data_IF_521979849857
#
_entry.id   IF_521979849857
#
_cell.length_a   1.000
_cell.length_b   1.000
_cell.length_c   1.000
_cell.angle_alpha   90.00
_cell.angle_beta   90.00
_cell.angle_gamma   90.00
#
_symmetry.space_group_name_H-M   'P 1'
#
loop_
_entity.id
_entity.type
_entity.pdbx_description
1 polymer ?
#
# COMPACT_ATOMS: atom_id res chain seq x y z
N UNK A 1 -70.94 29.55 2.58
CA UNK A 1 -69.54 28.83 2.01
C UNK A 1 -68.89 28.69 2.38
N UNK A 2 -68.23 28.15 3.58
CA UNK A 2 -66.82 28.33 3.93
C UNK A 2 -66.50 26.75 3.68
N UNK A 3 -65.59 26.37 2.60
CA UNK A 3 -64.71 25.15 2.58
C UNK A 3 -63.57 25.13 3.57
N UNK A 4 -63.69 23.75 4.62
CA UNK A 4 -62.76 23.73 5.46
C UNK A 4 -61.78 23.18 4.80
N UNK A 5 -60.56 24.31 4.99
CA UNK A 5 -59.43 23.46 4.80
C UNK A 5 -59.15 22.31 5.47
N UNK A 6 -59.10 21.44 4.61
CA UNK A 6 -58.52 19.80 5.54
C UNK A 6 -57.04 19.72 5.21
N UNK A 7 -56.58 20.34 6.40
CA UNK A 7 -54.71 20.21 6.10
C UNK A 7 -54.80 18.50 6.65
N UNK A 8 -54.37 18.02 5.51
CA UNK A 8 -53.69 16.33 5.45
C UNK A 8 -52.80 16.30 6.45
N UNK A 9 -53.36 15.96 7.87
CA UNK A 9 -52.32 15.60 8.54
C UNK A 9 -51.82 14.34 8.66
N UNK A 10 -50.16 14.66 8.30
CA UNK A 10 -49.11 13.11 7.70
C UNK A 10 -49.89 11.47 8.68
N UNK A 11 -49.81 10.93 7.45
CA UNK A 11 -50.47 9.51 8.89
C UNK A 11 -49.29 8.97 9.60
N UNK A 12 -49.55 8.24 10.62
CA UNK A 12 -48.61 8.21 11.68
C UNK A 12 -47.39 6.98 11.11
N UNK A 13 -47.75 6.60 10.21
CA UNK A 13 -46.29 6.02 9.34
C UNK A 13 -45.95 6.51 8.31
N UNK A 14 -46.22 8.15 8.03
CA UNK A 14 -45.10 9.07 7.28
C UNK A 14 -44.78 9.85 8.91
N UNK A 15 -45.13 9.78 9.39
CA UNK A 15 -44.58 10.87 10.54
C UNK A 15 -43.09 9.79 10.99
N UNK A 16 -43.31 8.51 11.24
CA UNK A 16 -42.51 7.33 11.64
C UNK A 16 -41.51 7.04 10.60
N UNK A 17 -41.78 7.35 9.02
CA UNK A 17 -40.87 7.27 8.11
C UNK A 17 -39.86 8.23 7.76
N UNK A 18 -40.71 9.75 8.11
CA UNK A 18 -39.94 11.16 8.39
C UNK A 18 -39.03 10.84 9.31
N UNK A 19 -38.92 10.42 10.52
CA UNK A 19 -38.25 10.46 11.67
C UNK A 19 -37.30 9.79 11.33
N UNK A 20 -37.53 8.28 10.86
CA UNK A 20 -36.30 7.39 10.21
C UNK A 20 -35.17 7.91 8.78
N UNK A 21 -35.85 8.59 8.32
CA UNK A 21 -35.26 9.21 7.23
C UNK A 21 -34.10 10.21 7.39
N UNK A 22 -35.06 11.16 8.58
CA UNK A 22 -34.33 12.06 9.02
C UNK A 22 -33.13 11.41 9.70
N UNK A 23 -33.05 10.44 10.85
CA UNK A 23 -31.94 10.07 11.91
C UNK A 23 -31.20 9.23 10.44
N UNK A 24 -31.44 8.89 9.70
CA UNK A 24 -30.38 8.51 8.67
C UNK A 24 -29.64 9.21 8.02
N UNK A 25 -30.30 10.37 7.15
CA UNK A 25 -28.86 11.71 6.75
C UNK A 25 -28.21 12.08 7.97
N UNK A 26 -28.61 11.96 9.71
CA UNK A 26 -28.06 12.66 9.93
C UNK A 26 -26.91 12.14 10.28
N UNK A 27 -27.01 10.18 10.40
CA UNK A 27 -26.14 9.03 10.51
C UNK A 27 -24.73 8.92 9.46
N UNK A 28 -25.48 9.89 8.05
CA UNK A 28 -24.76 9.95 6.98
C UNK A 28 -24.24 11.06 6.80
N UNK A 29 -24.57 12.05 6.98
CA UNK A 29 -23.97 13.81 7.01
C UNK A 29 -22.76 13.06 8.14
N UNK A 30 -22.78 12.81 8.81
CA UNK A 30 -21.69 12.47 9.89
C UNK A 30 -20.15 11.22 9.46
N UNK A 31 -21.26 9.46 8.80
CA UNK A 31 -20.16 8.79 8.66
C UNK A 31 -19.28 8.86 7.18
N UNK A 32 -20.08 9.39 6.34
CA UNK A 32 -19.51 9.83 5.23
C UNK A 32 -17.84 10.85 4.81
N UNK A 33 -18.80 11.51 5.37
CA UNK A 33 -17.45 12.35 5.87
C UNK A 33 -16.06 12.15 6.34
N UNK A 34 -16.24 11.86 7.47
CA UNK A 34 -15.42 11.07 8.39
C UNK A 34 -14.32 9.98 8.21
N UNK A 35 -15.52 8.64 7.09
CA UNK A 35 -14.99 7.52 6.27
C UNK A 35 -14.09 8.11 5.22
N UNK A 36 -14.07 9.48 4.53
CA UNK A 36 -13.63 9.60 3.36
C UNK A 36 -12.19 10.93 4.35
N UNK A 37 -12.17 11.20 5.01
CA UNK A 37 -11.08 12.26 5.90
C UNK A 37 -10.55 10.96 6.25
N UNK A 38 -10.96 9.89 6.91
CA UNK A 38 -10.11 8.55 7.49
C UNK A 38 -9.18 8.27 6.32
N UNK A 39 -9.84 7.56 4.95
CA UNK A 39 -9.10 7.39 3.59
C UNK A 39 -7.98 8.67 3.20
N UNK A 40 -7.84 9.04 3.93
CA UNK A 40 -7.04 10.49 3.25
C UNK A 40 -5.49 10.26 4.54
N UNK A 41 -6.04 9.43 5.48
CA UNK A 41 -4.59 9.10 6.51
C UNK A 41 -3.90 8.18 5.76
N UNK A 42 -3.08 8.35 5.45
CA UNK A 42 -2.14 7.26 4.65
C UNK A 42 -0.83 6.34 5.33
N UNK A 43 -1.05 7.19 6.75
CA UNK A 43 0.24 6.77 7.78
C UNK A 43 -0.35 5.58 8.62
N UNK A 44 -1.55 4.97 8.50
CA UNK A 44 -2.17 4.17 9.75
C UNK A 44 -1.42 2.82 9.65
N UNK A 45 -0.66 2.21 10.19
CA UNK A 45 0.32 0.92 10.24
C UNK A 45 -0.83 -0.34 9.75
N UNK A 46 -1.95 0.03 10.28
CA UNK A 46 -2.92 -1.25 9.48
C UNK A 46 -3.41 -1.35 8.04
N UNK A 47 -2.95 -0.09 7.66
CA UNK A 47 -3.47 0.03 5.76
C UNK A 47 -2.11 -0.56 5.25
N UNK A 48 -0.88 -0.88 5.80
CA UNK A 48 0.20 -1.65 5.53
C UNK A 48 -0.27 -3.18 5.98
N UNK A 49 -0.05 -3.49 7.09
CA UNK A 49 -0.87 -4.37 7.13
C UNK A 49 -1.63 -5.70 6.42
N UNK A 50 -2.73 -4.50 5.97
CA UNK A 50 -3.49 -5.15 5.02
C UNK A 50 -3.28 -4.90 3.55
N UNK A 51 -1.74 -4.18 3.03
CA UNK A 51 -1.65 -4.82 2.10
C UNK A 51 -0.83 -6.07 1.63
N UNK A 52 0.06 -5.97 2.81
CA UNK A 52 0.75 -7.29 2.89
C UNK A 52 0.23 -8.32 2.91
N UNK A 53 -0.54 -8.63 3.60
CA UNK A 53 -1.85 -9.60 3.60
C UNK A 53 -2.34 -9.72 2.06
N UNK A 54 -2.98 -8.48 1.48
CA UNK A 54 -3.66 -9.16 0.37
C UNK A 54 -2.60 -9.37 -0.96
N UNK A 55 -1.42 -8.65 -0.79
CA UNK A 55 -0.54 -8.92 -2.28
C UNK A 55 0.05 -10.35 -1.32
N UNK A 56 -0.14 -10.64 -0.50
CA UNK A 56 0.68 -12.71 -0.31
C UNK A 56 -0.27 -13.01 -0.90
N UNK A 57 -2.06 -12.82 -1.30
CA UNK A 57 -2.69 -13.96 -2.02
C UNK A 57 -2.30 -14.24 -3.26
N UNK A 58 -1.76 -13.52 -3.73
CA UNK A 58 -1.13 -13.72 -5.25
C UNK A 58 0.35 -13.44 -5.21
N UNK A 59 0.88 -13.78 -4.61
CA UNK A 59 2.57 -14.03 -4.84
C UNK A 59 3.39 -14.04 -6.71
N UNK A 60 4.60 -12.87 -6.44
CA UNK A 60 4.36 -12.87 -7.74
C UNK A 60 5.48 -14.14 -8.33
N UNK A 61 5.68 -14.45 -9.66
CA UNK A 61 6.69 -15.62 -9.66
C UNK A 61 7.74 -14.69 -10.02
N UNK A 62 9.36 -15.65 -10.14
CA UNK A 62 10.58 -14.93 -10.44
C UNK A 62 10.97 -14.78 -11.62
N UNK A 63 10.75 -14.00 -12.61
CA UNK A 63 10.97 -13.94 -14.19
C UNK A 63 12.40 -14.50 -14.45
N UNK A 64 12.66 -15.46 -15.28
CA UNK A 64 13.99 -15.90 -15.35
C UNK A 64 14.45 -15.39 -15.73
N UNK A 65 14.68 -14.44 -16.62
CA UNK A 65 15.59 -12.99 -16.98
C UNK A 65 16.55 -12.49 -15.65
N UNK A 66 15.98 -12.70 -15.04
CA UNK A 66 17.11 -12.19 -13.59
C UNK A 66 17.88 -12.91 -12.83
N UNK A 67 19.55 -12.60 -12.99
CA UNK A 67 19.92 -13.46 -12.34
C UNK A 67 20.78 -12.73 -10.81
N UNK A 68 21.14 -12.84 -9.73
CA UNK A 68 21.44 -12.30 -8.96
C UNK A 68 23.21 -12.57 -8.71
N UNK A 69 24.15 -12.12 -8.81
CA UNK A 69 25.52 -12.65 -8.91
C UNK A 69 25.83 -11.97 -7.18
N UNK A 70 25.76 -12.79 -6.48
CA UNK A 70 26.11 -12.90 -5.05
C UNK A 70 27.31 -12.19 -4.49
N UNK A 71 27.76 -11.23 -3.84
CA UNK A 71 28.42 -10.47 -2.94
C UNK A 71 28.69 -11.44 -1.61
N UNK A 72 28.69 -13.02 -1.34
CA UNK A 72 28.20 -13.66 -0.56
C UNK A 72 29.73 -14.43 0.15
N UNK A 73 29.27 -14.85 1.47
CA UNK A 73 30.28 -15.09 2.76
C UNK A 73 31.48 -16.18 1.43
N UNK A 74 30.80 -16.83 0.78
CA UNK A 74 32.04 -18.02 0.00
C UNK A 74 32.87 -16.72 -0.99
N UNK A 75 32.19 -15.99 -1.39
CA UNK A 75 33.14 -14.77 -2.42
C UNK A 75 34.10 -14.00 -1.38
N UNK A 76 33.65 -13.76 -0.40
CA UNK A 76 34.26 -12.65 0.55
C UNK A 76 35.56 -13.98 1.61
N UNK A 77 35.36 -15.31 1.80
CA UNK A 77 36.35 -15.99 2.23
C UNK A 77 37.21 -16.66 1.06
N UNK A 78 36.88 -16.42 0.00
CA UNK A 78 38.08 -16.43 -1.72
C UNK A 78 38.86 -15.40 -1.93
N UNK A 79 38.50 -14.11 -1.58
CA UNK A 79 39.02 -13.10 -2.15
C UNK A 79 39.12 -12.39 -1.27
N UNK A 80 39.11 -12.29 0.04
CA UNK A 80 39.54 -11.51 1.06
C UNK A 80 38.79 -10.63 1.50
N UNK A 81 39.19 -9.40 2.46
CA UNK A 81 38.35 -8.27 2.93
C UNK A 81 37.37 -7.18 1.91
N UNK A 82 36.34 -7.36 2.21
CA UNK A 82 35.86 -6.12 1.20
C UNK A 82 36.21 -4.94 2.28
N UNK A 83 35.74 -3.82 1.23
CA UNK A 83 35.67 -3.60 -0.38
C UNK A 83 37.28 -4.45 -0.92
N UNK A 84 37.00 -5.05 -1.84
CA UNK A 84 37.66 -5.44 -3.08
C UNK A 84 38.30 -4.40 -3.52
N UNK A 85 39.49 -4.56 -4.59
CA UNK A 85 40.02 -3.59 -5.15
C UNK A 85 39.18 -3.74 -6.43
N UNK A 86 39.13 -2.53 -7.56
CA UNK A 86 38.42 -1.96 -8.50
C UNK A 86 38.51 -3.07 -9.80
N UNK A 87 40.41 -3.41 -10.38
CA UNK A 87 40.51 -4.50 -10.98
C UNK A 87 39.81 -5.71 -11.08
N UNK A 88 39.30 -6.48 -9.82
CA UNK A 88 38.18 -7.83 -9.35
C UNK A 88 37.03 -7.16 -10.11
N UNK A 89 36.19 -6.17 -10.02
CA UNK A 89 34.96 -5.84 -10.55
C UNK A 89 35.12 -5.78 -11.91
N UNK A 90 36.06 -5.42 -12.82
CA UNK A 90 36.81 -4.99 -13.84
C UNK A 90 36.67 -6.59 -14.55
N UNK A 91 37.30 -7.25 -13.99
CA UNK A 91 37.74 -8.68 -14.22
C UNK A 91 36.19 -9.53 -14.65
N UNK A 92 35.01 -9.12 -13.59
CA UNK A 92 33.73 -9.62 -13.36
C UNK A 92 33.43 -9.23 -14.80
N UNK A 93 33.33 -8.12 -14.65
CA UNK A 93 32.34 -7.29 -16.31
C UNK A 93 32.69 -7.69 -17.54
N UNK A 94 34.61 -7.93 -17.40
CA UNK A 94 34.59 -8.47 -18.95
C UNK A 94 34.55 -10.08 -18.92
N UNK A 95 33.79 -10.81 -18.00
CA UNK A 95 33.36 -11.90 -17.71
C UNK A 95 31.56 -12.08 -18.04
N UNK A 96 31.19 -11.04 -17.34
CA UNK A 96 29.88 -10.96 -17.90
C UNK A 96 29.22 -10.67 -19.69
N UNK A 97 30.25 -9.70 -19.72
CA UNK A 97 30.23 -9.13 -21.33
C UNK A 97 30.59 -10.62 -22.28
N UNK A 98 31.81 -11.08 -22.22
CA UNK A 98 31.93 -12.18 -22.78
C UNK A 98 31.17 -13.22 -22.92
N UNK A 99 30.18 -13.46 -21.63
CA UNK A 99 28.96 -14.62 -21.61
C UNK A 99 27.92 -14.20 -22.38
N UNK A 100 27.69 -12.64 -22.54
CA UNK A 100 27.14 -12.02 -23.00
C UNK A 100 25.92 -11.84 -22.57
N UNK A 101 26.00 -11.59 -20.94
CA UNK A 101 24.73 -10.65 -19.92
C UNK A 101 24.23 -9.84 -20.69
N UNK A 102 22.80 -9.43 -20.87
CA UNK A 102 22.35 -8.41 -21.36
C UNK A 102 22.01 -7.04 -20.98
N UNK A 103 22.36 -7.10 -19.52
CA UNK A 103 22.52 -5.67 -18.86
C UNK A 103 22.73 -6.16 -17.06
N UNK A 104 24.28 -5.28 -16.92
CA UNK A 104 24.15 -5.80 -15.80
C UNK A 104 23.84 -4.38 -14.72
N UNK A 105 23.48 -4.92 -13.97
CA UNK A 105 23.08 -3.67 -12.66
C UNK A 105 24.32 -4.04 -11.49
N UNK A 106 25.16 -3.09 -11.45
CA UNK A 106 26.41 -3.03 -10.40
C UNK A 106 25.74 -2.26 -8.98
N UNK A 107 25.60 -2.75 -8.23
CA UNK A 107 25.20 -2.12 -7.07
C UNK A 107 26.15 -2.62 -6.01
N UNK A 108 27.25 -1.48 -6.73
CA UNK A 108 28.28 -1.39 -5.34
C UNK A 108 28.75 0.44 -5.74
N UNK A 109 28.80 1.19 -4.73
CA UNK A 109 28.66 2.20 -4.68
C UNK A 109 30.41 2.78 -5.19
N UNK A 110 30.55 3.60 -5.94
CA UNK A 110 32.14 4.02 -6.15
C UNK A 110 32.00 5.37 -6.25
N UNK A 111 31.57 6.01 -5.27
CA UNK A 111 31.86 7.60 -4.72
C UNK A 111 33.32 8.27 -4.69
N UNK A 112 34.02 7.45 -4.25
CA UNK A 112 35.29 7.89 -4.03
C UNK A 112 36.53 7.52 -4.86
N UNK A 113 37.79 8.62 -5.18
CA UNK A 113 38.42 7.69 -5.76
C UNK A 113 39.16 6.30 -5.37
N UNK A 114 39.74 5.38 -5.60
CA UNK A 114 40.73 4.36 -5.45
C UNK A 114 41.50 4.39 -4.97
N UNK A 115 42.29 4.90 -4.24
CA UNK A 115 43.56 4.30 -3.42
C UNK A 115 45.05 4.19 -4.43
N UNK A 116 44.70 2.97 -5.96
CA UNK A 116 45.62 2.96 -7.03
C UNK A 116 45.07 3.64 -8.24
N UNK A 117 44.89 4.47 -8.96
CA UNK A 117 43.96 4.93 -9.83
C UNK A 117 44.61 4.23 -11.47
N UNK A 118 45.24 2.96 -11.19
CA UNK A 118 45.60 2.72 -12.17
C UNK A 118 43.86 1.37 -12.24
N UNK A 119 43.83 0.95 -10.75
CA UNK A 119 42.41 -0.08 -11.05
C UNK A 119 40.96 1.08 -11.11
N UNK A 120 40.93 2.61 -11.02
CA UNK A 120 40.16 2.85 -11.25
C UNK A 120 39.71 2.84 -12.78
N UNK A 121 40.96 3.41 -13.24
CA UNK A 121 41.23 3.19 -15.13
C UNK A 121 41.00 1.64 -15.70
N UNK A 122 41.03 0.81 -14.96
CA UNK A 122 41.10 -0.67 -15.07
C UNK A 122 39.46 -0.75 -15.47
N UNK A 123 38.94 -0.51 -14.38
CA UNK A 123 37.40 -0.73 -14.50
C UNK A 123 36.71 0.21 -15.02
N UNK A 124 37.29 1.44 -15.38
CA UNK A 124 36.71 2.25 -16.45
C UNK A 124 36.76 1.81 -18.01
N UNK A 125 37.87 1.03 -17.93
CA UNK A 125 37.69 -0.03 -19.76
C UNK A 125 36.59 -0.53 -19.65
N UNK A 126 36.51 -1.51 -18.20
CA UNK A 126 35.97 -2.48 -18.37
C UNK A 126 34.37 -2.21 -18.80
N UNK A 127 34.03 -0.99 -17.91
CA UNK A 127 32.75 -0.27 -18.37
C UNK A 127 32.60 0.23 -19.69
N UNK A 128 32.88 0.60 -20.29
CA UNK A 128 33.38 0.93 -21.63
C UNK A 128 33.26 -0.12 -22.57
N UNK A 129 33.96 -1.15 -22.58
CA UNK A 129 33.93 -2.46 -23.35
C UNK A 129 32.49 -3.14 -23.37
N UNK A 130 32.01 -3.07 -22.18
CA UNK A 130 30.85 -3.84 -21.84
C UNK A 130 29.94 -3.21 -22.69
N UNK A 131 29.84 -1.59 -22.20
CA UNK A 131 28.76 -0.90 -22.98
C UNK A 131 27.28 -1.19 -22.34
N UNK A 132 27.13 -2.11 -21.19
CA UNK A 132 25.77 -2.28 -20.79
C UNK A 132 25.24 -2.68 -19.39
N UNK A 133 26.52 -1.88 -18.64
CA UNK A 133 26.78 -1.73 -16.85
C UNK A 133 25.96 -0.42 -16.34
N UNK A 134 24.97 -0.60 -15.96
CA UNK A 134 24.45 0.48 -15.32
C UNK A 134 25.17 0.65 -13.71
N UNK A 135 25.34 1.76 -13.19
CA UNK A 135 25.71 2.14 -12.02
C UNK A 135 24.66 2.69 -10.92
N UNK A 136 25.18 2.77 -9.76
CA UNK A 136 24.35 3.72 -8.83
C UNK A 136 25.15 4.83 -8.50
N UNK A 137 23.65 5.74 -8.15
CA UNK A 137 24.01 6.74 -7.17
C UNK A 137 23.20 6.99 -6.06
N UNK A 138 23.40 7.34 -5.05
CA UNK A 138 22.87 8.08 -3.71
C UNK A 138 22.32 8.93 -3.53
N UNK A 139 21.49 9.17 -2.46
CA UNK A 139 20.84 10.70 -2.13
C UNK A 139 21.69 10.20 -0.39
N UNK A 140 22.43 11.28 -0.47
CA UNK A 140 22.93 11.79 0.80
C UNK A 140 22.04 12.01 1.93
N UNK A 141 21.43 10.88 2.88
CA UNK A 141 20.06 11.01 3.94
C UNK A 141 20.41 11.91 4.84
N UNK A 142 21.35 12.76 5.06
CA UNK A 142 21.54 13.32 6.38
C UNK A 142 21.70 15.15 5.77
N UNK A 143 20.45 15.55 5.43
CA UNK A 143 20.97 17.11 4.89
C UNK A 143 20.95 17.66 6.84
N UNK A 144 22.23 18.20 6.71
CA UNK A 144 22.22 19.83 7.75
C UNK A 144 21.29 20.46 7.57
N UNK A 145 20.81 20.69 8.91
CA UNK A 145 19.33 22.02 8.60
C UNK A 145 19.27 22.50 7.85
N UNK A 146 18.08 23.04 6.64
CA UNK A 146 18.16 23.74 5.55
C UNK A 146 19.03 23.53 4.29
N UNK A 147 19.98 22.41 4.28
CA UNK A 147 20.52 21.66 3.01
C UNK A 147 19.67 20.98 2.25
N UNK A 148 19.29 20.92 1.15
CA UNK A 148 18.71 20.03 0.25
C UNK A 148 19.82 18.69 0.03
N UNK A 149 19.44 17.41 -0.24
CA UNK A 149 19.62 16.24 -0.38
C UNK A 149 20.76 16.30 -1.13
N UNK A 150 22.26 15.69 -1.20
CA UNK A 150 22.79 15.75 -2.65
C UNK A 150 23.45 14.33 -2.91
N UNK A 151 23.34 14.19 -4.50
CA UNK A 151 23.67 13.05 -4.92
C UNK A 151 25.12 12.95 -5.03
N UNK A 152 25.32 11.44 -4.51
CA UNK A 152 26.41 10.90 -4.91
C UNK A 152 27.02 10.13 -6.17
N UNK A 153 27.53 10.78 -7.01
CA UNK A 153 27.58 9.80 -8.04
C UNK A 153 28.27 9.13 -8.38
N UNK A 154 28.84 8.11 -9.29
CA UNK A 154 30.09 7.26 -9.10
C UNK A 154 31.28 7.97 -9.63
N UNK A 155 32.58 8.30 -9.24
CA UNK A 155 33.88 9.06 -9.38
C UNK A 155 33.62 9.05 -11.48
N UNK A 156 34.01 10.45 -11.85
CA UNK A 156 33.77 10.83 -12.98
C UNK A 156 34.38 9.57 -14.21
N UNK A 157 35.49 9.29 -13.92
CA UNK A 157 36.46 7.88 -15.28
C UNK A 157 34.92 6.74 -14.96
N UNK A 158 34.71 6.64 -14.35
CA UNK A 158 33.47 5.62 -14.06
C UNK A 158 32.33 5.75 -15.07
N UNK A 159 31.48 6.48 -14.42
CA UNK A 159 30.58 7.89 -14.99
C UNK A 159 30.34 7.75 -16.14
N UNK A 160 31.53 8.00 -16.50
CA UNK A 160 31.86 8.76 -18.66
C UNK A 160 31.80 7.07 -19.20
N UNK A 161 31.94 6.00 -18.59
CA UNK A 161 32.08 4.77 -18.94
C UNK A 161 30.80 3.81 -18.71
N UNK A 162 29.91 4.60 -18.11
CA UNK A 162 28.61 3.41 -17.84
C UNK A 162 27.68 3.79 -19.08
N UNK A 163 26.79 2.64 -19.11
CA UNK A 163 25.72 2.95 -19.99
C UNK A 163 24.20 3.43 -19.15
N UNK A 164 24.59 3.56 -17.87
CA UNK A 164 23.62 4.53 -17.50
C UNK A 164 23.42 4.73 -16.14
N UNK A 165 23.15 5.76 -15.32
CA UNK A 165 23.58 5.59 -13.58
C UNK A 165 22.19 6.17 -13.19
N UNK A 166 21.56 5.71 -12.64
CA UNK A 166 20.29 5.56 -11.54
C UNK A 166 20.38 4.79 -10.13
N UNK A 167 19.44 5.94 -9.48
CA UNK A 167 19.28 6.00 -7.84
C UNK A 167 18.89 4.43 -7.34
N UNK A 168 19.38 4.34 -6.65
CA UNK A 168 19.29 2.71 -5.30
C UNK A 168 18.11 3.38 -4.47
N UNK A 169 17.33 4.69 -4.20
CA UNK A 169 17.07 5.22 -2.63
C UNK A 169 15.81 4.41 -3.10
N UNK A 170 15.64 3.54 -1.42
CA UNK A 170 14.29 3.67 -1.09
C UNK A 170 13.53 3.92 -0.29
N UNK A 171 12.55 3.74 0.24
CA UNK A 171 11.50 4.95 0.61
C UNK A 171 11.13 3.92 2.08
N UNK A 172 11.14 4.28 3.08
CA UNK A 172 10.76 3.22 4.89
C UNK A 172 9.40 4.20 5.11
N UNK A 173 8.79 3.07 4.83
CA UNK A 173 7.24 3.27 5.89
C UNK A 173 7.25 4.03 6.78
N UNK A 174 6.22 4.86 8.01
CA UNK A 174 6.31 5.08 9.12
C UNK A 174 6.67 3.64 10.10
N UNK A 175 6.42 2.68 9.84
CA UNK A 175 6.52 1.17 10.58
C UNK A 175 8.23 1.08 10.56
N UNK A 176 9.10 1.39 9.64
CA UNK A 176 10.27 0.64 9.08
C UNK A 176 10.55 0.52 7.86
N UNK A 177 9.06 -0.14 7.24
CA UNK A 177 9.51 -1.10 6.59
C UNK A 177 9.39 -0.90 5.38
N UNK A 178 10.53 -1.12 3.97
CA UNK A 178 10.40 -0.48 2.69
C UNK A 178 9.65 -1.42 1.62
N UNK A 179 8.31 -0.22 1.21
CA UNK A 179 7.55 -0.95 0.52
C UNK A 179 6.80 -0.22 -0.78
N UNK A 180 8.25 0.94 -1.02
CA UNK A 180 7.94 1.75 -2.35
C UNK A 180 9.37 2.49 -2.82
N UNK A 181 9.31 2.64 -4.00
CA UNK A 181 9.93 3.18 -4.58
C UNK A 181 9.40 4.45 -5.27
N UNK A 182 10.30 5.78 -5.99
CA UNK A 182 9.99 6.65 -6.63
C UNK A 182 10.86 6.18 -8.23
N UNK A 183 9.79 6.04 -9.11
CA UNK A 183 11.03 5.68 -10.53
C UNK A 183 11.74 6.78 -10.95
N UNK A 184 11.53 8.14 -10.17
CA UNK A 184 12.52 9.02 -10.68
C UNK A 184 12.59 9.94 -9.38
N UNK A 185 14.24 9.99 -8.94
CA UNK A 185 14.28 11.27 -8.29
C UNK A 185 15.70 12.35 -8.05
N UNK A 186 15.78 13.22 -7.65
CA UNK A 186 16.95 13.50 -7.74
C UNK A 186 16.67 15.62 -7.51
N UNK A 187 17.71 16.23 -7.31
CA UNK A 187 17.63 17.54 -7.73
C UNK A 187 16.61 18.14 -8.54
N UNK A 188 16.16 19.36 -8.39
CA UNK A 188 15.44 20.13 -8.96
C UNK A 188 15.21 20.59 -10.21
N UNK A 189 14.29 20.06 -11.49
CA UNK A 189 14.92 19.99 -12.87
C UNK A 189 15.96 18.72 -13.68
N UNK A 190 16.68 18.00 -12.59
CA UNK A 190 17.43 17.23 -13.05
C UNK A 190 16.80 15.47 -12.34
N UNK A 191 15.72 15.20 -12.23
CA UNK A 191 15.48 13.65 -11.69
C UNK A 191 16.21 12.64 -12.33
N UNK A 192 16.75 11.73 -11.37
CA UNK A 192 17.81 10.45 -11.54
C UNK A 192 16.19 9.41 -11.78
N UNK A 193 16.62 8.71 -13.19
CA UNK A 193 16.06 7.58 -13.00
C UNK A 193 16.07 6.39 -12.05
N UNK A 194 15.30 5.77 -11.42
CA UNK A 194 15.65 4.31 -10.60
C UNK A 194 16.33 3.25 -11.38
N UNK A 195 17.45 2.99 -10.63
CA UNK A 195 18.22 1.56 -11.50
C UNK A 195 17.66 0.45 -12.20
N UNK A 196 16.64 -0.12 -11.93
CA UNK A 196 16.11 -1.11 -11.96
C UNK A 196 15.16 -0.42 -13.18
N UNK A 197 14.71 0.37 -13.16
CA UNK A 197 14.11 0.60 -14.39
C UNK A 197 14.92 0.96 -15.36
N UNK A 198 15.99 1.52 -15.62
CA UNK A 198 17.24 1.52 -16.80
C UNK A 198 17.09 0.23 -17.44
N UNK A 199 17.76 -0.67 -16.70
CA UNK A 199 17.50 -2.37 -16.96
C UNK A 199 16.33 -2.55 -17.50
N UNK A 200 15.16 -2.02 -16.78
CA UNK A 200 14.03 -2.39 -17.68
C UNK A 200 13.66 -1.73 -19.06
N UNK A 201 14.03 -0.78 -19.09
CA UNK A 201 13.89 -0.30 -20.49
C UNK A 201 15.33 -0.88 -21.62
N UNK A 202 16.52 -1.43 -20.97
CA UNK A 202 17.37 -2.58 -21.86
C UNK A 202 16.75 -3.52 -22.30
N UNK A 203 15.79 -3.90 -21.31
CA UNK A 203 14.95 -5.01 -21.75
C UNK A 203 13.64 -4.91 -22.71
N UNK A 204 14.07 -3.97 -23.35
CA UNK A 204 13.23 -3.33 -24.53
C UNK A 204 11.66 -3.02 -24.31
N UNK A 205 11.04 -2.68 -23.01
CA UNK A 205 10.16 -2.30 -22.28
C UNK A 205 9.45 -0.62 -22.83
N UNK A 206 8.37 -0.35 -22.21
CA UNK A 206 7.56 1.00 -22.45
C UNK A 206 8.43 2.33 -21.70
N UNK A 207 8.41 3.49 -22.48
CA UNK A 207 9.27 4.31 -22.13
C UNK A 207 8.70 4.51 -20.66
N UNK A 208 9.46 5.53 -20.27
CA UNK A 208 9.21 6.20 -18.73
C UNK A 208 8.04 6.84 -18.82
N UNK A 209 6.95 6.61 -17.88
CA UNK A 209 5.94 7.91 -18.03
C UNK A 209 6.05 9.33 -17.98
N UNK A 210 5.47 10.47 -18.25
CA UNK A 210 5.74 11.92 -18.18
C UNK A 210 5.70 12.12 -16.80
N UNK A 211 6.39 13.38 -16.44
CA UNK A 211 6.69 14.14 -14.89
C UNK A 211 5.28 14.88 -14.30
N UNK A 212 4.36 13.53 -14.02
CA UNK A 212 2.57 13.98 -13.66
C UNK A 212 2.06 13.82 -12.21
N UNK A 213 3.70 13.31 -11.04
CA UNK A 213 3.34 13.52 -9.91
C UNK A 213 4.39 13.91 -8.99
N UNK A 214 4.87 15.24 -9.05
CA UNK A 214 6.03 15.87 -8.00
C UNK A 214 5.36 15.99 -6.83
N UNK A 215 6.41 14.88 -5.83
CA UNK A 215 6.50 15.57 -4.74
C UNK A 215 7.39 16.13 -4.47
N UNK A 216 7.68 17.27 -4.32
CA UNK A 216 8.70 17.97 -3.94
C UNK A 216 9.37 18.50 -2.29
N UNK A 217 10.64 17.51 -1.94
CA UNK A 217 10.84 18.13 -0.52
C UNK A 217 12.17 19.33 -1.24
N UNK A 218 12.09 20.61 -0.47
CA UNK A 218 12.83 21.85 -0.42
C UNK A 218 14.26 21.07 -1.65
N UNK A 219 14.17 22.07 -3.07
CA UNK A 219 15.65 21.59 -3.52
C UNK A 219 15.71 20.04 -4.24
N UNK A 220 14.54 19.12 -4.08
CA UNK A 220 14.57 17.73 -4.25
C UNK A 220 13.30 17.35 -4.64
N UNK A 221 13.53 16.28 -6.24
CA UNK A 221 12.11 16.45 -6.86
C UNK A 221 11.95 14.89 -6.40
N UNK A 222 10.60 14.31 -6.30
CA UNK A 222 10.52 13.03 -6.55
C UNK A 222 9.52 12.62 -7.54
N UNK A 223 9.28 11.73 -8.31
CA UNK A 223 8.07 11.74 -9.22
C UNK A 223 7.88 10.17 -9.60
N UNK A 224 6.54 9.72 -9.36
CA UNK A 224 6.03 7.98 -9.56
C UNK A 224 6.50 7.23 -8.33
N UNK A 225 5.85 7.55 -7.20
CA UNK A 225 5.58 6.39 -5.93
C UNK A 225 5.19 5.02 -6.62
N UNK A 226 6.19 3.89 -6.45
CA UNK A 226 5.38 2.60 -7.24
C UNK A 226 5.35 1.79 -5.85
N UNK A 227 4.38 0.74 -5.67
CA UNK A 227 4.77 -0.09 -4.30
C UNK A 227 5.48 -1.02 -5.32
N UNK A 228 6.47 -1.94 -4.39
CA UNK A 228 7.62 -3.08 -5.06
C UNK A 228 6.40 -4.20 -4.36
N UNK A 229 6.34 -5.20 -5.34
CA UNK A 229 5.53 -6.27 -5.27
C UNK A 229 6.70 -7.35 -5.36
N UNK A 230 6.63 -7.64 -3.71
CA UNK A 230 7.57 -8.26 -3.36
C UNK A 230 7.35 -9.57 -3.82
N UNK A 231 8.38 -11.00 -3.84
CA UNK A 231 8.28 -12.31 -4.31
C UNK A 231 7.54 -12.95 -2.97
N UNK A 232 6.75 -13.95 -3.50
CA UNK A 232 6.58 -15.04 -2.34
C UNK A 232 7.83 -15.53 -0.85
N UNK A 233 7.73 -15.15 0.01
CA UNK A 233 8.44 -16.05 1.45
C UNK A 233 9.61 -17.13 1.06
N UNK A 234 8.31 -18.14 0.02
CA UNK A 234 9.31 -19.83 -0.38
C UNK A 234 10.11 -19.75 -1.86
N UNK A 235 9.97 -18.22 -2.17
CA UNK A 235 10.41 -17.97 -3.28
C UNK A 235 12.06 -17.03 -3.18
N UNK A 236 13.06 -17.50 -4.23
CA UNK A 236 13.89 -16.78 -4.54
C UNK A 236 14.78 -16.43 -5.81
N UNK A 237 15.73 -15.81 -5.76
CA UNK A 237 15.76 -15.04 -7.41
C UNK A 237 17.11 -16.27 -7.51
N UNK A 238 17.29 -16.60 -8.73
CA UNK A 238 18.53 -17.59 -9.51
C UNK A 238 19.64 -16.67 -8.63
N UNK A 239 20.34 -17.04 -8.05
CA UNK A 239 22.00 -16.50 -7.72
C UNK A 239 23.16 -17.35 -7.36
N UNK A 240 24.02 -16.85 -8.08
CA UNK A 240 25.45 -17.32 -8.14
C UNK A 240 26.32 -17.07 -7.22
N UNK A 241 27.59 -17.30 -6.87
CA UNK A 241 28.28 -16.70 -5.70
C UNK A 241 29.16 -16.02 -6.94
N UNK A 242 29.73 -14.44 -6.74
CA UNK A 242 30.33 -13.74 -7.44
C UNK A 242 31.84 -14.36 -7.58
N UNK A 243 32.20 -14.90 -6.68
CA UNK A 243 33.64 -15.81 -7.30
C UNK A 243 33.63 -16.83 -8.46
N UNK A 244 32.31 -17.08 -8.24
CA UNK A 244 32.20 -18.52 -9.32
C UNK A 244 31.78 -17.80 -10.67
N UNK A 245 31.60 -16.98 -10.93
CA UNK A 245 31.65 -16.35 -11.99
C UNK A 245 32.76 -15.74 -12.42
N UNK A 246 33.49 -15.01 -11.46
CA UNK A 246 34.92 -14.75 -11.48
C UNK A 246 35.52 -15.78 -12.03
N UNK A 247 35.58 -16.73 -11.37
CA UNK A 247 36.56 -17.96 -11.86
C UNK A 247 36.17 -19.14 -13.16
N UNK A 248 35.12 -18.46 -13.95
CA UNK A 248 34.35 -19.19 -14.99
C UNK A 248 33.82 -20.63 -14.67
N UNK A 249 33.10 -20.85 -13.31
CA UNK A 249 33.08 -22.16 -13.09
C UNK A 249 31.29 -21.90 -13.45
N UNK A 250 30.57 -20.66 -13.72
CA UNK A 250 29.02 -20.65 -14.28
C UNK A 250 29.30 -20.94 -15.45
N UNK A 251 28.58 -21.89 -15.93
CA UNK A 251 28.37 -21.64 -17.31
C UNK A 251 27.60 -20.03 -18.29
N UNK A 252 27.97 -20.28 -19.40
CA UNK A 252 28.33 -18.88 -19.93
C UNK A 252 26.21 -18.63 -20.45
N UNK A 253 25.77 -19.87 -20.76
CA UNK A 253 24.08 -20.34 -21.36
C UNK A 253 23.30 -19.92 -19.77
N UNK A 254 23.81 -19.71 -18.57
CA UNK A 254 23.64 -19.19 -17.35
C UNK A 254 23.12 -17.47 -17.17
N UNK A 255 24.19 -17.07 -18.22
CA UNK A 255 24.61 -15.51 -17.84
C UNK A 255 24.23 -14.96 -19.36
N UNK A 256 24.34 -15.73 -20.39
CA UNK A 256 23.52 -14.77 -21.66
C UNK A 256 22.25 -14.47 -21.78
N UNK A 257 21.85 -13.42 -22.17
CA UNK A 257 20.66 -12.58 -22.39
C UNK A 257 19.98 -12.48 -20.86
N UNK A 258 20.44 -12.54 -20.25
CA UNK A 258 20.04 -12.26 -18.65
C UNK A 258 20.26 -11.04 -18.04
N UNK A 259 19.67 -10.30 -17.73
CA UNK A 259 19.49 -9.29 -16.78
C UNK A 259 19.91 -9.54 -15.02
N UNK A 260 21.59 -9.20 -14.97
CA UNK A 260 21.91 -9.45 -13.95
C UNK A 260 22.52 -8.61 -12.78
N UNK A 261 21.79 -8.61 -11.56
CA UNK A 261 22.20 -7.70 -10.66
C UNK A 261 23.77 -8.18 -9.96
N UNK A 262 24.65 -7.65 -9.60
CA UNK A 262 25.64 -7.66 -8.66
C UNK A 262 25.69 -7.02 -7.63
N UNK A 263 25.39 -7.51 -6.73
CA UNK A 263 25.45 -6.73 -5.23
C UNK A 263 25.88 -7.27 -4.02
N UNK A 264 25.86 -7.40 -2.61
CA UNK A 264 25.79 -7.34 -1.32
C UNK A 264 24.73 -8.19 -0.84
N UNK A 265 25.34 -9.93 -0.36
CA UNK A 265 24.02 -10.13 -0.10
C UNK A 265 24.58 -11.04 1.70
N UNK A 266 26.05 -11.20 1.61
CA UNK A 266 26.14 -11.15 2.41
C UNK A 266 26.18 -10.39 3.87
N UNK A 267 25.61 -10.88 5.30
CA UNK A 267 25.60 -10.48 6.11
C UNK A 267 26.96 -9.50 6.54
N UNK A 268 26.36 -8.08 6.74
CA UNK A 268 27.19 -6.88 7.29
C UNK A 268 28.31 -6.33 6.03
N UNK A 269 27.89 -6.58 5.28
CA UNK A 269 27.95 -6.15 3.92
C UNK A 269 26.34 -5.10 3.46
N UNK A 270 27.11 -3.98 3.02
CA UNK A 270 25.87 -3.10 2.44
C UNK A 270 24.47 -2.92 2.98
N UNK A 271 23.82 -2.06 2.89
CA UNK A 271 22.56 -2.19 3.02
C UNK A 271 21.37 -3.18 3.34
N UNK A 272 20.83 -3.07 4.51
CA UNK A 272 19.39 -4.46 4.35
C UNK A 272 18.54 -3.37 5.13
N UNK A 273 17.54 -3.94 4.73
CA UNK A 273 16.60 -3.48 4.98
C UNK A 273 15.22 -4.35 5.54
N UNK A 274 14.74 -3.48 6.18
CA UNK A 274 13.09 -4.28 7.01
C UNK A 274 12.02 -4.26 5.79
N UNK A 275 11.36 -5.34 5.32
CA UNK A 275 10.39 -5.51 4.26
C UNK A 275 9.35 -6.29 4.41
N UNK A 276 8.59 -6.46 4.24
CA UNK A 276 7.26 -7.17 4.07
C UNK A 276 7.13 -9.16 4.31
N UNK A 277 8.86 -9.63 3.81
CA UNK A 277 9.46 -10.59 4.04
C UNK A 277 10.02 -10.84 5.29
N UNK A 278 10.29 -9.58 5.72
CA UNK A 278 11.46 -9.24 7.18
C UNK A 278 11.10 -10.88 8.31
N UNK A 279 9.67 -11.06 8.40
CA UNK A 279 9.06 -11.68 9.60
C UNK A 279 9.77 -12.78 9.29
N UNK A 280 9.87 -13.72 7.74
CA UNK A 280 9.60 -14.92 7.39
C UNK A 280 11.39 -15.13 7.26
N UNK A 281 12.31 -13.73 6.99
CA UNK A 281 13.68 -14.13 5.90
C UNK A 281 14.40 -13.09 6.72
N UNK A 282 14.05 -12.45 7.95
CA UNK A 282 14.98 -11.29 8.09
C UNK A 282 15.33 -10.36 7.31
N UNK A 283 16.38 -9.24 7.66
CA UNK A 283 16.17 -7.95 6.39
C UNK A 283 16.77 -8.64 5.77
N UNK A 284 16.20 -7.78 4.13
CA UNK A 284 16.58 -8.03 2.83
C UNK A 284 17.81 -7.88 2.65
N UNK A 285 18.26 -7.73 1.22
CA UNK A 285 19.71 -7.17 1.08
C UNK A 285 18.68 -5.93 -0.01
N UNK A 286 19.95 -4.45 -0.15
CA UNK A 286 19.56 -3.86 -1.18
C UNK A 286 19.42 -4.37 -3.03
N UNK A 287 20.26 -5.35 -3.39
CA UNK A 287 20.32 -5.74 -4.35
C UNK A 287 19.14 -6.85 -4.65
N UNK A 288 18.36 -7.67 -3.38
CA UNK A 288 17.40 -8.57 -4.00
C UNK A 288 15.96 -7.04 -3.78
N UNK A 289 16.05 -6.32 -3.36
CA UNK A 289 15.10 -5.25 -3.21
C UNK A 289 15.12 -4.54 -4.85
N UNK A 290 16.49 -4.30 -5.89
CA UNK A 290 16.19 -3.89 -6.94
C UNK A 290 16.25 -5.05 -7.93
N UNK A 291 16.28 -6.57 -7.18
CA UNK A 291 15.59 -7.32 -7.90
C UNK A 291 14.62 -7.87 -8.15
N UNK A 292 13.52 -7.55 -6.63
CA UNK A 292 12.00 -7.05 -6.53
C UNK A 292 11.47 -6.33 -7.68
N UNK A 293 12.28 -4.98 -7.77
CA UNK A 293 11.43 -3.97 -8.69
C UNK A 293 11.12 -4.05 -10.24
N UNK A 294 13.03 -4.40 -10.37
CA UNK A 294 12.83 -4.93 -11.57
C UNK A 294 11.84 -6.43 -12.07
N UNK A 295 11.58 -6.95 -11.26
CA UNK A 295 11.13 -8.04 -11.71
C UNK A 295 9.42 -7.75 -11.38
N UNK A 296 8.73 -6.90 -10.69
CA UNK A 296 7.17 -6.10 -11.12
C UNK A 296 7.31 -5.39 -12.08
N UNK A 297 8.54 -4.58 -12.63
CA UNK A 297 8.60 -3.75 -13.94
C UNK A 297 8.06 -4.83 -14.93
N UNK A 298 9.02 -5.69 -14.92
CA UNK A 298 9.19 -6.56 -16.01
C UNK A 298 7.93 -7.78 -16.03
N UNK A 299 7.13 -7.83 -14.79
CA UNK A 299 5.34 -8.33 -15.40
C UNK A 299 4.57 -7.54 -14.69
N UNK A 300 4.61 -6.10 -15.32
CA UNK A 300 3.77 -5.09 -15.07
C UNK A 300 2.79 -5.51 -13.65
N UNK A 301 3.39 -6.07 -12.91
CA UNK A 301 2.51 -5.98 -11.46
C UNK A 301 3.16 -4.93 -10.59
N UNK A 302 3.64 -4.28 -10.41
CA UNK A 302 3.65 -2.54 -9.89
C UNK A 302 2.18 -2.18 -9.15
N UNK A 303 2.28 -1.42 -8.17
CA UNK A 303 1.07 -1.00 -8.36
C UNK A 303 0.96 0.35 -7.27
N UNK A 304 0.39 1.49 -7.90
CA UNK A 304 0.03 2.76 -7.40
C UNK A 304 -1.25 3.09 -6.65
N UNK A 305 -0.48 3.83 -5.09
CA UNK A 305 -1.69 4.67 -5.00
C UNK A 305 -2.81 5.05 -5.54
N UNK A 306 -3.66 4.69 -5.28
CA UNK A 306 -5.00 5.49 -5.93
C UNK A 306 -5.46 6.75 -5.69
N UNK A 307 -5.18 7.44 -6.44
CA UNK A 307 -5.49 9.32 -6.11
C UNK A 307 -6.54 9.49 -4.69
N UNK A 308 -6.29 10.23 -3.71
CA UNK A 308 -6.94 10.49 -2.91
C UNK A 308 -8.57 10.73 -2.79
N UNK A 309 -8.96 11.42 -3.75
CA UNK A 309 -9.99 12.01 -4.04
C UNK A 309 -11.30 10.52 -4.07
N UNK A 310 -10.53 9.50 -5.13
CA UNK A 310 -11.22 8.58 -5.41
C UNK A 310 -10.91 7.55 -4.53
N UNK A 311 -9.91 7.18 -3.64
CA UNK A 311 -9.94 6.91 -2.50
C UNK A 311 -10.59 6.73 -1.79
N UNK A 312 -11.32 7.95 -0.96
CA UNK A 312 -12.18 8.95 -0.18
C UNK A 312 -13.36 8.84 -1.14
N UNK A 313 -13.66 8.40 -1.87
CA UNK A 313 -15.17 8.70 -2.42
C UNK A 313 -15.53 7.03 -2.69
N UNK A 314 -14.43 6.06 -2.58
CA UNK A 314 -14.80 4.88 -2.58
C UNK A 314 -15.32 4.22 -1.25
N UNK A 315 -14.28 4.93 -0.33
CA UNK A 315 -14.36 4.43 1.00
C UNK A 315 -16.28 5.32 1.52
N UNK A 316 -16.09 5.91 0.95
CA UNK A 316 -17.93 7.12 1.34
C UNK A 316 -18.55 6.36 0.95
N UNK A 317 -18.45 5.73 -0.35
CA UNK A 317 -19.40 5.17 -1.34
C UNK A 317 -19.63 3.19 -0.77
N UNK A 318 -18.90 3.03 -0.08
CA UNK A 318 -18.80 1.15 0.69
C UNK A 318 -19.66 1.75 1.48
N UNK A 319 -20.09 2.92 2.85
CA UNK A 319 -20.58 3.19 3.97
C UNK A 319 -21.95 3.62 3.28
N UNK A 320 -22.13 4.31 1.87
CA UNK A 320 -23.30 5.07 1.41
C UNK A 320 -23.99 3.16 1.02
N UNK A 321 -23.35 2.64 0.73
CA UNK A 321 -24.39 1.13 0.38
C UNK A 321 -25.03 0.74 1.41
N UNK A 322 -24.24 0.20 2.84
CA UNK A 322 -24.39 -0.22 3.90
C UNK A 322 -25.40 0.37 4.40
N UNK A 323 -25.67 1.76 4.43
CA UNK A 323 -26.69 2.59 4.85
C UNK A 323 -28.14 2.78 4.47
N UNK A 324 -27.29 2.58 2.31
CA UNK A 324 -29.35 2.43 1.91
C UNK A 324 -29.58 0.64 1.99
N UNK A 325 -29.05 -0.38 2.21
CA UNK A 325 -29.17 -1.23 2.37
C UNK A 325 -29.96 -1.15 3.39
N UNK A 326 -29.50 -0.80 4.52
CA UNK A 326 -29.83 -0.80 6.35
C UNK A 326 -32.05 -0.60 5.97
N UNK A 327 -31.62 0.42 5.49
CA UNK A 327 -33.42 1.24 5.38
C UNK A 327 -34.26 0.11 4.96
N UNK A 328 -34.01 -0.60 3.67
CA UNK A 328 -34.74 -1.66 3.10
C UNK A 328 -34.88 -3.06 3.54
N UNK A 329 -33.75 -3.80 4.57
CA UNK A 329 -33.52 -4.38 4.89
C UNK A 329 -32.95 -4.69 6.42
N UNK A 330 -33.58 -3.90 7.23
CA UNK A 330 -32.69 -3.43 8.81
C UNK A 330 -32.36 -4.73 9.34
N UNK A 331 -33.31 -6.11 9.38
CA UNK A 331 -33.10 -7.38 10.28
C UNK A 331 -32.26 -8.05 10.06
N UNK A 332 -31.19 -7.68 9.14
CA UNK A 332 -29.94 -8.31 8.40
C UNK A 332 -28.85 -7.53 8.33
N UNK A 333 -28.71 -6.58 9.49
CA UNK A 333 -27.80 -5.75 9.33
C UNK A 333 -26.26 -6.09 9.89
N UNK A 334 -26.43 -6.99 10.15
CA UNK A 334 -24.78 -8.10 10.70
C UNK A 334 -24.08 -8.42 9.08
N UNK A 335 -24.91 -9.12 8.49
CA UNK A 335 -25.17 -9.88 7.44
C UNK A 335 -25.07 -9.07 5.88
N UNK A 336 -25.58 -8.24 6.46
CA UNK A 336 -25.32 -6.82 5.00
C UNK A 336 -23.55 -6.29 5.24
N UNK A 337 -23.38 -5.58 6.17
CA UNK A 337 -21.90 -5.50 6.97
C UNK A 337 -20.87 -6.12 6.68
N UNK A 338 -21.02 -7.52 6.93
CA UNK A 338 -20.22 -8.77 6.39
C UNK A 338 -19.91 -8.81 5.25
N UNK A 339 -21.16 -9.11 4.02
CA UNK A 339 -21.15 -8.67 3.09
C UNK A 339 -20.33 -7.64 2.11
N UNK A 340 -20.87 -6.43 2.72
CA UNK A 340 -20.15 -4.91 2.18
C UNK A 340 -18.56 -4.67 2.58
N UNK A 341 -18.24 -5.76 4.03
CA UNK A 341 -16.68 -5.71 4.20
C UNK A 341 -16.37 -6.33 3.04
N UNK A 342 -16.20 -7.73 3.12
CA UNK A 342 -16.21 -8.80 1.53
C UNK A 342 -15.83 -7.94 0.55
N UNK A 343 -17.03 -7.23 0.49
CA UNK A 343 -17.20 -6.53 -1.17
C UNK A 343 -15.92 -5.60 -0.82
N UNK A 344 -15.89 -4.63 -0.15
CA UNK A 344 -14.84 -3.95 -0.54
C UNK A 344 -12.79 -4.61 0.46
N UNK A 345 -13.19 -5.72 0.44
CA UNK A 345 -12.03 -6.22 0.47
C UNK A 345 -11.63 -6.61 -0.49
N UNK A 346 -12.77 -7.64 -1.30
CA UNK A 346 -12.41 -7.93 -2.56
C UNK A 346 -12.31 -6.59 -3.85
N UNK A 347 -12.73 -5.60 -3.71
CA UNK A 347 -12.58 -4.68 -4.86
C UNK A 347 -11.12 -3.87 -4.33
N UNK A 348 -10.47 -4.06 -3.33
CA UNK A 348 -8.82 -3.71 -2.85
C UNK A 348 -8.33 -4.43 -3.56
N UNK A 349 -8.29 -5.29 -3.49
CA UNK A 349 -7.81 -7.01 -4.06
C UNK A 349 -7.82 -6.70 -5.45
N UNK A 350 -9.04 -6.72 -6.48
CA UNK A 350 -8.99 -6.80 -7.64
C UNK A 350 -8.43 -5.38 -8.02
N UNK A 351 -8.28 -4.24 -7.45
CA UNK A 351 -7.90 -3.23 -8.18
C UNK A 351 -6.16 -3.47 -7.52
N UNK A 352 -5.93 -4.08 -6.93
CA UNK A 352 -4.34 -4.47 -6.36
C UNK A 352 -3.65 -5.20 -7.28
N UNK A 353 -4.63 -6.21 -7.87
CA UNK A 353 -4.09 -7.10 -9.39
C UNK A 353 -4.16 -6.25 -10.69
N UNK A 354 -5.14 -5.14 -10.79
CA UNK A 354 -4.80 -3.97 -11.63
C UNK A 354 -3.48 -3.08 -11.59
N UNK A 355 -2.51 -2.87 -10.75
CA UNK A 355 -1.99 -1.93 -10.66
C UNK A 355 -1.87 -0.95 -9.87
N UNK A 356 -3.48 -0.91 -8.93
CA UNK A 356 -4.17 0.22 -8.00
C UNK A 356 -4.20 0.02 -6.51
N UNK A 357 -3.55 0.62 -6.07
CA UNK A 357 -3.85 0.34 -4.23
C UNK A 357 -4.51 1.31 -3.91
N UNK A 358 -5.56 0.72 -3.29
CA UNK A 358 -6.84 1.56 -2.77
C UNK A 358 -6.71 0.78 -1.37
N UNK A 359 -6.82 1.48 -0.12
CA UNK A 359 -7.05 0.90 1.79
C UNK A 359 -8.21 0.62 1.55
N UNK A 360 -9.05 -0.37 1.76
CA UNK A 360 -9.99 -0.39 2.37
C UNK A 360 -10.46 -0.17 4.07
N UNK A 361 -9.11 -0.24 4.76
CA UNK A 361 -9.29 0.20 6.09
C UNK A 361 -10.07 1.25 6.94
N UNK A 362 -10.69 2.99 6.07
CA UNK A 362 -11.41 3.57 5.93
C UNK A 362 -13.12 3.12 5.82
N UNK A 363 -13.10 2.20 5.18
CA UNK A 363 -14.61 1.42 4.46
C UNK A 363 -14.99 0.26 5.69
N UNK A 364 -13.97 -0.24 6.23
CA UNK A 364 -14.16 -1.40 7.15
C UNK A 364 -14.36 -0.62 8.45
N UNK A 365 -13.60 0.09 8.71
CA UNK A 365 -14.01 1.04 10.21
C UNK A 365 -15.19 1.83 10.23
N UNK A 366 -16.08 2.65 9.37
CA UNK A 366 -16.63 3.06 8.80
C UNK A 366 -17.88 2.37 8.52
N UNK A 367 -18.18 1.04 8.19
CA UNK A 367 -19.08 0.17 8.17
C UNK A 367 -19.27 -0.54 9.61
N UNK A 368 -17.94 -0.50 10.18
CA UNK A 368 -18.67 -0.80 11.70
C UNK A 368 -18.86 -0.07 12.42
N UNK A 369 -18.53 1.21 12.32
CA UNK A 369 -19.06 2.19 13.14
C UNK A 369 -21.08 2.43 12.44
N UNK A 370 -20.85 2.15 11.25
CA UNK A 370 -22.28 2.41 10.91
C UNK A 370 -23.28 1.21 11.62
N UNK A 371 -22.82 0.21 11.74
CA UNK A 371 -23.16 -1.31 12.38
C UNK A 371 -23.79 -0.94 13.60
N UNK A 372 -22.70 -0.32 14.34
CA UNK A 372 -22.45 0.26 16.11
C UNK A 372 -23.45 1.12 15.96
N UNK A 373 -23.99 2.00 15.69
CA UNK A 373 -24.62 2.94 15.49
C UNK A 373 -26.21 2.42 15.07
N UNK A 374 -26.32 1.66 14.68
CA UNK A 374 -27.80 0.88 13.89
C UNK A 374 -28.03 0.20 15.26
N UNK A 375 -27.27 -1.12 15.16
CA UNK A 375 -27.60 -1.95 16.68
C UNK A 375 -27.75 -1.45 18.11
N UNK A 376 -27.07 0.25 17.92
CA UNK A 376 -27.14 1.18 19.38
C UNK A 376 -28.63 1.55 19.38
N UNK A 377 -29.18 1.71 18.33
CA UNK A 377 -30.21 2.24 18.08
C UNK A 377 -31.49 1.27 18.47
N UNK A 378 -31.64 0.17 17.87
CA UNK A 378 -32.34 -0.39 17.99
C UNK A 378 -32.58 -1.45 19.42
N UNK A 379 -31.59 -1.46 20.12
CA UNK A 379 -31.76 -1.69 21.45
C UNK A 379 -32.53 -0.60 22.07
N UNK A 380 -32.02 0.54 22.07
CA UNK A 380 -32.83 1.53 22.60
C UNK A 380 -33.97 1.51 22.09
N UNK A 381 -34.70 1.34 21.18
CA UNK A 381 -36.22 1.04 20.56
C UNK A 381 -36.75 0.23 21.33
N UNK A 382 -36.05 -0.77 21.27
CA UNK A 382 -36.91 -2.00 22.05
C UNK A 382 -36.86 -1.51 23.80
N UNK A 383 -35.77 -1.15 24.03
CA UNK A 383 -35.70 -0.84 25.69
C UNK A 383 -36.68 0.40 25.74
N UNK A 384 -37.14 1.17 24.73
CA UNK A 384 -38.13 1.98 25.09
C UNK A 384 -39.19 1.64 24.65
N UNK A 385 -39.53 0.76 24.29
CA UNK A 385 -41.06 -0.07 23.87
C UNK A 385 -40.89 -0.92 24.97
N UNK A 386 -40.12 -1.94 25.81
CA UNK A 386 -40.59 -2.31 27.09
C UNK A 386 -40.96 -1.41 28.46
N UNK A 387 -40.40 -0.15 28.95
CA UNK A 387 -40.52 0.74 29.47
C UNK A 387 -41.41 1.11 29.32
N UNK A 388 -42.13 1.37 27.88
CA UNK A 388 -43.86 2.16 27.59
C UNK A 388 -44.61 1.27 28.26
N UNK A 389 -44.48 -0.32 28.07
CA UNK A 389 -45.24 -1.23 28.06
C UNK A 389 -45.34 -1.70 29.56
N UNK A 390 -44.41 -0.98 30.37
CA UNK A 390 -44.06 -1.79 32.11
C UNK A 390 -45.04 -0.67 32.80
N UNK A 391 -44.46 0.36 32.42
CA UNK A 391 -45.26 2.12 32.52
C UNK A 391 -47.10 1.65 32.45
N UNK A 392 -47.33 1.03 31.20
CA UNK A 392 -48.90 0.94 31.19
C UNK A 392 -49.68 0.01 31.76
N UNK A 393 -48.87 -1.31 31.92
CA UNK A 393 -49.48 -2.69 32.65
C UNK A 393 -49.18 -1.66 34.34
N UNK A 394 -48.71 -1.37 35.01
CA UNK A 394 -48.24 -0.61 35.98
C UNK A 394 -49.39 0.73 36.65
N UNK A 395 -49.53 1.73 35.38
CA UNK A 395 -51.13 2.52 35.28
C UNK A 395 -52.15 1.72 34.95
N UNK A 396 -52.64 0.87 35.03
CA UNK A 396 -53.82 -0.26 35.08
C UNK A 396 -54.10 0.02 36.77
N UNK A 397 -55.87 0.51 36.82
CA UNK A 397 -56.15 0.40 37.89
C UNK A 397 -56.64 -1.11 38.57
N UNK A 398 -55.95 -1.15 40.00
CA UNK A 398 -56.11 -3.00 40.36
C UNK A 398 -57.70 -3.61 40.50
N UNK A 399 -58.95 -2.39 40.02
CA UNK A 399 -59.87 -2.77 39.64
C UNK A 399 -60.61 -3.48 38.19
N UNK A 400 -59.47 -3.43 37.36
CA UNK A 400 -59.79 -3.57 35.65
C UNK A 400 -59.30 -4.94 35.40
N UNK A 401 -58.81 -5.58 37.17
CA UNK A 401 -58.56 -7.14 36.46
C UNK A 401 -59.72 -8.41 37.43
N UNK A 402 -61.04 -7.29 37.55
CA UNK A 402 -62.08 -8.02 38.21
C UNK A 402 -63.25 -7.49 37.72
N UNK A 403 -64.09 -8.72 36.91
CA UNK A 403 -65.40 -8.12 36.79
C UNK A 403 -66.19 -6.96 36.43
N UNK A 404 -66.85 -6.74 35.48
CA UNK A 404 -67.84 -5.98 35.20
C UNK A 404 -68.50 -5.27 36.11
N UNK A 405 -68.24 -4.30 36.57
CA UNK A 405 -69.40 -3.40 37.64
C UNK A 405 -69.88 -1.65 36.67
N UNK A 406 -70.85 -1.02 36.79
CA UNK A 406 -71.71 -0.37 35.95
C UNK A 406 -70.89 1.11 36.09
N UNK A 407 -70.94 1.64 34.87
CA UNK A 407 -70.31 2.80 34.57
C UNK A 407 -71.59 3.79 35.12
N UNK A 408 -70.79 4.38 35.87
CA UNK A 408 -71.59 5.89 36.63
C UNK A 408 -70.44 6.51 37.62
N UNK A 409 -69.66 7.39 36.91
CA UNK A 409 -69.24 8.24 37.81
C UNK A 409 -68.07 9.25 37.04
N UNK A 410 -68.50 10.28 36.21
CA UNK A 410 -67.77 11.49 35.35
C UNK A 410 -66.53 12.00 36.09
N UNK A 411 -65.16 11.57 36.13
CA UNK A 411 -63.96 11.23 36.42
C UNK A 411 -63.26 11.34 35.62
N UNK A 412 -62.59 12.76 35.85
CA UNK A 412 -61.60 12.88 33.93
C UNK A 412 -60.14 11.79 34.61
N UNK A 413 -60.12 10.95 33.61
CA UNK A 413 -59.11 9.97 33.66
C UNK A 413 -57.61 10.50 33.37
N UNK A 414 -56.43 10.15 34.08
CA UNK A 414 -55.63 10.40 34.30
C UNK A 414 -54.72 10.60 32.63
N UNK A 415 -53.77 11.46 31.93
CA UNK A 415 -53.54 11.81 31.24
C UNK A 415 -52.74 10.22 30.35
N UNK A 416 -51.76 10.04 31.52
CA UNK A 416 -51.22 8.24 31.29
C UNK A 416 -52.43 7.12 30.57
N UNK A 417 -53.52 7.33 31.33
CA UNK A 417 -54.20 6.58 30.81
C UNK A 417 -54.86 6.68 28.88
N UNK A 418 -55.17 7.78 28.56
CA UNK A 418 -55.18 7.94 27.32
C UNK A 418 -54.40 7.76 26.28
N UNK A 419 -52.55 7.32 26.67
CA UNK A 419 -51.92 7.37 25.57
C UNK A 419 -51.95 5.86 25.31
N UNK A 420 -51.68 4.84 26.88
CA UNK A 420 -52.12 3.59 26.56
C UNK A 420 -53.35 3.06 25.61
N UNK A 421 -54.60 3.74 25.42
CA UNK A 421 -55.70 3.05 25.22
C UNK A 421 -55.33 2.80 23.40
N UNK A 422 -54.77 3.80 22.70
CA UNK A 422 -54.63 4.18 21.05
C UNK A 422 -53.14 3.37 20.87
N UNK A 423 -53.39 1.46 20.68
CA UNK A 423 -52.44 1.05 19.32
C UNK A 423 -53.30 -0.50 19.22
N UNK A 424 -53.62 -0.75 18.24
CA UNK A 424 -53.71 -2.33 17.68
C UNK A 424 -51.95 -2.90 17.34
#
# INVERSE_FOLDING_TARGET
>A
MKALDRQDEPSQAQRLFRGLVREWLLVSLLLLPLTALLSLSSGLPLNNLLYDRLRNLAPLAVDPRILVVAIDDRSLESLGRWPWPRSVHAELLDRLAAAGARSVLLDVIFSEPSSNPDSDRQLARSLCRAGNVLLPLLRESVPRYGEPPREIPPTAPLAGCAAGIGHINVEADSDGTVRSVYLREGPLGQPRPLLAWQAFADAGAMPMPGLDDMRNLPGWQRDHAIRIPFIGADAGFPSVPYVSVLRGEVPDSLLRDRLVLVGATAPGLGDRYVTPLSASLGTTPGVEIQANILNGLLQQRTAVDLQPWLAALLSAASVALLLGLMLFRSRHALLLTLACAVLALGLSWALLLNGWWWSPLASLVGLLLAYLIWSWRRLNAVLAYFGWELDCRTASPPWSRRSAAPATAGGSWPTAWKACRWRP
#
